data_IF_706241789636
#
_entry.id   IF_706241789636
#
_cell.length_a   1.000
_cell.length_b   1.000
_cell.length_c   1.000
_cell.angle_alpha   90.00
_cell.angle_beta   90.00
_cell.angle_gamma   90.00
#
_symmetry.space_group_name_H-M   'P 1'
#
loop_
_entity.id
_entity.type
_entity.pdbx_description
1 polymer ?
#
# COMPACT_ATOMS: atom_id res chain seq x y z
N UNK A 1 -10.70 16.04 23.46
CA UNK A 1 -9.37 17.03 22.86
C UNK A 1 -10.11 18.30 22.68
N UNK A 2 -9.34 19.01 23.48
CA UNK A 2 -9.91 20.86 23.04
C UNK A 2 -8.43 20.92 21.52
N UNK A 3 -9.01 22.21 21.04
CA UNK A 3 -7.56 22.68 19.97
C UNK A 3 -6.70 23.34 20.52
N UNK A 4 -6.07 23.56 21.82
CA UNK A 4 -5.01 23.58 22.04
C UNK A 4 -4.01 23.16 22.46
N UNK A 5 -5.26 21.56 22.98
CA UNK A 5 -4.23 19.82 23.11
C UNK A 5 -4.02 19.44 21.92
N UNK A 6 -4.77 19.54 20.81
CA UNK A 6 -4.25 19.04 19.63
C UNK A 6 -3.17 19.26 18.64
N UNK A 7 -2.50 20.94 19.14
CA UNK A 7 -1.66 21.52 18.96
C UNK A 7 -0.69 21.16 19.20
N UNK A 8 -0.71 20.88 20.54
CA UNK A 8 1.00 20.43 21.01
C UNK A 8 0.78 19.31 20.57
N UNK A 9 0.09 18.16 20.61
CA UNK A 9 0.02 16.98 19.95
C UNK A 9 0.82 16.71 18.76
N UNK A 10 0.29 17.91 17.81
CA UNK A 10 0.51 18.07 16.60
C UNK A 10 2.10 18.67 16.62
N UNK A 11 2.25 19.21 17.05
CA UNK A 11 4.14 19.90 16.89
C UNK A 11 4.55 18.41 17.69
N UNK A 12 4.51 17.11 18.45
CA UNK A 12 5.35 16.34 18.17
C UNK A 12 5.38 15.01 17.29
N UNK A 13 4.08 15.14 16.76
CA UNK A 13 3.52 14.23 15.88
C UNK A 13 4.05 14.41 14.29
N UNK A 14 4.47 15.43 13.92
CA UNK A 14 4.71 15.87 12.60
C UNK A 14 5.78 16.97 12.92
N UNK A 15 6.96 16.49 11.86
CA UNK A 15 8.14 17.67 11.81
C UNK A 15 8.15 17.76 10.21
N UNK A 16 8.12 18.90 10.31
CA UNK A 16 8.90 19.16 9.29
C UNK A 16 10.36 18.63 8.32
N UNK A 17 10.79 18.57 7.42
CA UNK A 17 12.19 17.95 6.81
C UNK A 17 12.94 18.71 6.01
N UNK A 18 14.08 18.49 6.13
CA UNK A 18 15.08 19.48 5.47
C UNK A 18 14.62 19.62 4.06
N UNK A 19 13.97 18.27 3.54
CA UNK A 19 13.65 18.55 1.92
C UNK A 19 12.43 19.30 1.69
N UNK A 20 11.59 19.72 2.89
CA UNK A 20 10.02 20.38 2.59
C UNK A 20 9.42 19.23 2.48
N UNK A 21 9.55 18.18 2.81
CA UNK A 21 7.98 17.36 3.52
C UNK A 21 8.29 17.27 4.48
N UNK A 22 6.84 16.63 5.30
CA UNK A 22 6.69 16.46 6.74
C UNK A 22 6.42 14.84 6.88
N UNK A 23 7.14 14.67 8.04
CA UNK A 23 7.73 12.98 8.85
C UNK A 23 6.37 13.21 9.72
N UNK A 24 5.82 12.33 9.84
CA UNK A 24 4.40 11.90 10.79
C UNK A 24 4.72 10.67 11.22
N UNK A 25 4.69 10.69 12.61
CA UNK A 25 5.09 9.36 13.64
C UNK A 25 3.89 10.18 14.68
N UNK A 26 3.34 9.15 14.33
CA UNK A 26 2.15 9.37 15.45
C UNK A 26 1.27 8.22 15.78
N UNK A 27 1.20 6.88 16.98
CA UNK A 27 0.67 5.63 16.50
C UNK A 27 1.08 4.57 16.65
N UNK A 28 0.06 4.08 15.09
CA UNK A 28 0.59 2.91 13.90
C UNK A 28 1.54 3.35 13.09
N UNK A 29 1.04 5.03 12.70
CA UNK A 29 1.45 5.63 11.92
C UNK A 29 2.76 6.36 11.61
N UNK A 30 3.59 5.74 10.67
CA UNK A 30 5.10 6.44 10.32
C UNK A 30 5.07 6.72 8.91
N UNK A 31 4.64 8.03 8.40
CA UNK A 31 4.59 8.56 7.25
C UNK A 31 5.29 9.74 6.65
N UNK A 32 5.68 9.92 5.37
CA UNK A 32 6.04 11.00 4.82
C UNK A 32 5.27 11.66 3.92
N UNK A 33 5.04 12.65 4.34
CA UNK A 33 4.13 13.74 3.17
C UNK A 33 5.20 14.69 2.63
N UNK A 34 4.98 14.93 1.48
CA UNK A 34 5.09 16.03 0.42
C UNK A 34 4.10 16.80 -0.52
N UNK A 35 3.65 17.98 0.28
CA UNK A 35 3.01 18.69 -0.89
C UNK A 35 3.16 20.04 -1.40
N UNK A 36 3.03 20.23 -2.97
CA UNK A 36 3.38 20.82 -3.51
C UNK A 36 2.11 21.87 -4.23
N UNK A 37 2.72 23.14 -4.75
CA UNK A 37 1.92 23.56 -5.51
C UNK A 37 2.75 24.74 -6.46
N UNK A 38 2.07 24.03 -7.95
CA UNK A 38 3.47 24.65 -8.81
C UNK A 38 5.00 24.60 -8.60
N UNK A 39 5.34 23.60 -8.39
CA UNK A 39 6.76 23.24 -7.51
C UNK A 39 6.73 24.05 -6.03
N UNK A 40 6.37 24.59 -5.73
CA UNK A 40 6.50 25.43 -4.23
C UNK A 40 5.94 24.82 -3.25
N UNK A 41 6.72 24.52 -1.79
CA UNK A 41 6.40 23.43 -0.71
C UNK A 41 4.93 24.24 0.07
N UNK A 42 3.88 24.08 0.37
CA UNK A 42 2.95 24.55 0.66
C UNK A 42 3.73 24.16 2.47
N UNK A 43 3.36 25.39 2.70
CA UNK A 43 3.86 25.61 4.21
C UNK A 43 2.66 25.73 5.48
N UNK A 44 3.13 25.28 6.91
CA UNK A 44 2.13 25.22 7.84
C UNK A 44 1.24 24.31 7.73
N UNK A 45 1.59 23.33 7.26
CA UNK A 45 0.29 22.06 7.35
C UNK A 45 0.61 20.53 8.32
N UNK A 46 1.08 21.25 9.15
CA UNK A 46 1.69 20.22 10.97
C UNK A 46 0.62 19.55 11.63
N UNK A 47 -0.75 20.61 11.93
CA UNK A 47 -1.76 21.04 12.50
C UNK A 47 -2.86 19.78 11.91
N UNK A 48 -2.93 20.75 10.41
CA UNK A 48 -3.72 20.19 9.40
C UNK A 48 -3.74 18.32 9.13
N UNK A 49 -2.50 18.03 8.66
CA UNK A 49 -1.99 16.77 8.72
C UNK A 49 -2.45 16.09 9.70
N UNK A 50 -1.97 16.55 10.89
CA UNK A 50 -2.14 15.22 12.27
C UNK A 50 -3.70 15.34 13.22
N UNK A 51 -4.25 16.43 12.41
CA UNK A 51 -5.80 16.44 12.74
C UNK A 51 -6.51 15.64 12.18
N UNK A 52 -6.28 15.40 10.38
CA UNK A 52 -7.26 14.45 9.73
C UNK A 52 -6.17 12.79 9.82
N UNK A 53 -5.46 12.76 10.52
CA UNK A 53 -5.20 11.32 10.72
C UNK A 53 -5.17 10.89 12.12
N UNK A 54 -5.68 11.90 12.63
CA UNK A 54 -6.32 11.69 14.39
C UNK A 54 -7.74 11.39 13.94
N UNK A 55 -8.56 11.95 13.40
CA UNK A 55 -10.21 11.64 13.28
C UNK A 55 -9.93 10.44 12.65
N UNK A 56 -8.89 10.21 11.55
CA UNK A 56 -9.20 8.59 10.73
C UNK A 56 -9.18 7.63 11.49
N UNK A 57 -7.89 8.21 12.68
CA UNK A 57 -7.73 7.12 13.70
C UNK A 57 -8.52 6.64 14.55
N UNK A 58 -9.01 7.63 15.04
CA UNK A 58 -10.30 7.47 15.73
C UNK A 58 -11.90 6.74 15.12
N UNK A 59 -11.95 7.52 13.53
CA UNK A 59 -12.86 6.61 13.04
C UNK A 59 -12.72 4.93 12.87
N UNK A 60 -11.32 4.45 12.36
CA UNK A 60 -11.07 3.67 12.26
C UNK A 60 -11.38 2.66 13.59
N UNK A 61 -10.72 3.36 14.11
CA UNK A 61 -10.63 2.11 15.91
C UNK A 61 -12.08 2.16 16.47
N UNK A 62 -13.12 3.14 15.87
CA UNK A 62 -14.49 2.73 15.97
C UNK A 62 -15.10 1.12 15.60
N UNK A 63 -14.25 1.24 14.46
CA UNK A 63 -14.66 -0.24 13.18
C UNK A 63 -13.90 -1.21 13.07
N UNK A 64 -12.94 -1.18 14.35
CA UNK A 64 -11.88 -2.12 14.59
C UNK A 64 -12.14 -3.70 14.81
N UNK A 65 -13.01 -4.04 15.41
CA UNK A 65 -13.86 -5.26 15.55
C UNK A 65 -14.10 -6.17 14.31
N UNK A 66 -14.74 -4.85 13.67
CA UNK A 66 -15.37 -5.71 12.33
C UNK A 66 -14.25 -5.83 11.04
N UNK A 67 -13.22 -4.70 10.88
CA UNK A 67 -12.20 -4.65 10.36
C UNK A 67 -11.48 -5.79 10.12
N UNK A 68 -10.96 -5.88 11.34
CA UNK A 68 -10.05 -7.09 11.25
C UNK A 68 -10.58 -9.01 11.09
N UNK A 69 -11.76 -8.54 10.54
CA UNK A 69 -12.68 -10.02 10.39
C UNK A 69 -12.87 -10.18 8.60
N UNK A 70 -12.38 -11.66 8.25
CA UNK A 70 -12.87 -11.55 6.42
C UNK A 70 -13.77 -12.35 6.49
N UNK A 71 -15.06 -11.83 6.78
CA UNK A 71 -16.12 -12.00 6.97
C UNK A 71 -16.99 -10.52 6.10
N UNK A 72 -16.59 -9.57 5.15
CA UNK A 72 -16.99 -8.52 4.63
C UNK A 72 -17.25 -9.27 3.03
N UNK A 73 -17.15 -10.68 3.10
CA UNK A 73 -17.66 -11.40 1.59
C UNK A 73 -18.89 -12.03 2.18
N UNK A 74 -19.42 -11.96 4.12
CA UNK A 74 -20.84 -12.67 4.04
C UNK A 74 -21.57 -12.11 3.84
N UNK A 75 -22.48 -11.88 2.71
CA UNK A 75 -23.52 -11.47 2.26
C UNK A 75 -24.70 -11.59 3.87
N UNK A 76 -24.77 -12.24 4.68
CA UNK A 76 -25.55 -12.08 6.04
C UNK A 76 -25.19 -10.89 6.95
N UNK A 77 -23.60 -10.45 6.72
CA UNK A 77 -22.83 -9.45 7.37
C UNK A 77 -22.83 -8.26 6.95
N UNK A 78 -23.08 -8.12 5.80
CA UNK A 78 -22.76 -6.68 4.98
C UNK A 78 -23.46 -5.75 4.89
N UNK A 79 -24.59 -5.62 6.29
CA UNK A 79 -25.27 -4.42 6.89
C UNK A 79 -24.37 -3.82 7.95
N UNK A 80 -23.38 -4.47 8.52
CA UNK A 80 -22.55 -4.01 9.56
C UNK A 80 -21.27 -3.21 9.08
N UNK A 81 -21.17 -3.02 7.36
CA UNK A 81 -19.96 -3.05 6.73
C UNK A 81 -20.79 -1.07 5.97
N UNK A 82 -21.91 -1.66 5.40
CA UNK A 82 -22.84 -1.01 4.81
C UNK A 82 -23.10 0.34 5.55
N UNK A 83 -22.79 0.59 7.00
CA UNK A 83 -22.94 0.96 8.01
C UNK A 83 -21.97 2.10 7.81
N UNK A 84 -20.57 2.02 7.42
CA UNK A 84 -19.43 2.56 6.85
C UNK A 84 -19.85 3.98 6.33
N UNK A 85 -19.20 4.87 6.52
CA UNK A 85 -19.40 5.82 5.36
C UNK A 85 -18.18 5.82 3.95
N UNK A 86 -18.76 5.65 3.37
CA UNK A 86 -17.52 5.03 1.83
C UNK A 86 -16.24 6.03 1.92
N UNK A 87 -16.98 7.45 2.26
CA UNK A 87 -15.82 8.27 2.08
C UNK A 87 -14.62 8.39 3.18
N UNK A 88 -14.79 7.54 4.25
CA UNK A 88 -13.48 7.10 5.73
C UNK A 88 -12.83 6.35 5.35
N UNK A 89 -11.68 6.26 5.46
CA UNK A 89 -10.37 5.42 5.59
C UNK A 89 -11.03 4.12 6.14
N UNK A 90 -12.36 3.62 6.83
CA UNK A 90 -12.37 2.34 7.33
C UNK A 90 -13.29 1.78 5.73
N UNK A 91 -14.32 3.00 5.18
CA UNK A 91 -14.99 2.77 4.25
C UNK A 91 -14.01 2.24 3.04
N UNK A 92 -13.03 2.96 2.57
CA UNK A 92 -12.23 2.76 1.59
C UNK A 92 -11.56 1.32 1.78
N UNK A 93 -11.31 1.09 2.92
CA UNK A 93 -10.93 -0.10 3.19
C UNK A 93 -11.60 -1.48 2.62
N UNK A 94 -12.73 -1.19 3.13
CA UNK A 94 -13.40 -2.27 2.97
C UNK A 94 -13.73 -2.18 1.49
N UNK A 95 -14.48 -1.11 0.73
CA UNK A 95 -14.08 -1.27 -0.58
C UNK A 95 -13.17 -2.18 -1.29
N UNK A 96 -11.67 -1.47 -1.29
CA UNK A 96 -10.69 -2.34 -1.69
C UNK A 96 -10.59 -3.53 -1.44
N UNK A 97 -10.83 -4.13 -0.14
CA UNK A 97 -10.55 -5.04 -0.04
C UNK A 97 -11.84 -6.11 -0.49
N UNK A 98 -13.01 -5.31 -0.83
CA UNK A 98 -13.87 -6.04 -1.72
C UNK A 98 -13.62 -6.51 -2.89
N UNK A 99 -13.26 -5.49 -3.51
CA UNK A 99 -12.68 -5.17 -5.49
C UNK A 99 -11.35 -6.32 -5.54
N UNK A 100 -10.35 -6.02 -4.56
CA UNK A 100 -9.76 -7.70 -4.66
C UNK A 100 -10.02 -9.15 -4.43
N UNK A 101 -11.29 -9.42 -4.08
CA UNK A 101 -11.99 -10.77 -4.32
C UNK A 101 -10.96 -11.72 -3.28
N UNK A 102 -10.35 -11.72 -2.27
CA UNK A 102 -9.25 -12.38 -1.89
C UNK A 102 -10.16 -12.69 -0.49
N UNK A 103 -10.59 -13.78 -0.29
CA UNK A 103 -11.34 -14.04 1.30
C UNK A 103 -10.53 -14.31 2.08
N UNK A 104 -8.93 -14.31 2.12
CA UNK A 104 -8.30 -14.81 3.43
C UNK A 104 -7.90 -12.80 3.70
N UNK A 105 -7.81 -12.07 2.97
CA UNK A 105 -7.90 -10.68 3.30
C UNK A 105 -8.88 -10.44 4.40
N UNK A 106 -8.63 -9.47 5.31
CA UNK A 106 -9.50 -8.34 6.25
C UNK A 106 -9.15 -7.29 5.55
N UNK A 107 -10.48 -6.00 5.91
CA UNK A 107 -10.13 -4.59 5.82
C UNK A 107 -8.42 -4.34 6.16
N UNK A 108 -7.84 -4.49 7.19
CA UNK A 108 -6.71 -4.29 7.61
C UNK A 108 -5.66 -4.73 6.54
N UNK A 109 -5.96 -5.15 5.58
CA UNK A 109 -5.01 -5.40 4.47
C UNK A 109 -4.85 -3.85 3.55
N UNK A 110 -5.49 -3.20 3.43
CA UNK A 110 -5.73 -1.87 2.79
C UNK A 110 -5.37 -0.37 3.49
N UNK A 111 -4.82 -0.47 4.72
CA UNK A 111 -5.11 0.45 5.97
C UNK A 111 -3.98 1.46 5.56
N UNK A 112 -2.91 1.61 5.34
CA UNK A 112 -2.15 2.42 5.02
C UNK A 112 -2.34 2.96 3.45
N UNK A 113 -2.84 2.55 2.42
CA UNK A 113 -3.08 2.92 1.46
C UNK A 113 -4.26 3.71 1.57
N UNK A 114 -5.65 3.64 2.87
CA UNK A 114 -6.79 4.15 2.83
C UNK A 114 -6.09 5.51 3.24
N UNK A 115 -5.60 5.59 4.90
CA UNK A 115 -4.54 6.38 5.27
C UNK A 115 -4.57 7.72 4.31
N UNK A 116 -3.28 7.25 3.40
CA UNK A 116 -2.93 7.89 2.40
C UNK A 116 -3.34 8.19 1.36
N UNK A 117 -4.57 7.63 1.17
CA UNK A 117 -5.77 8.07 0.21
C UNK A 117 -6.52 9.45 0.74
N UNK A 118 -6.94 9.47 1.32
CA UNK A 118 -7.85 10.33 2.92
C UNK A 118 -6.85 11.85 2.63
N UNK A 119 -5.67 11.43 2.89
CA UNK A 119 -4.59 12.65 3.47
C UNK A 119 -4.24 13.38 2.33
N UNK A 120 -4.11 12.45 0.88
CA UNK A 120 -3.45 13.03 -0.21
C UNK A 120 -5.14 13.86 -1.04
N UNK A 121 -6.53 12.94 -0.80
CA UNK A 121 -7.76 14.05 -1.04
C UNK A 121 -7.90 15.55 -0.20
N UNK A 122 -7.87 15.57 0.89
CA UNK A 122 -7.99 16.75 2.10
C UNK A 122 -6.94 17.28 1.63
N UNK A 123 -5.22 17.02 1.63
CA UNK A 123 -4.84 17.97 0.68
C UNK A 123 -5.15 18.83 -0.88
N UNK A 124 -5.46 17.67 -1.58
CA UNK A 124 -5.72 18.43 -3.01
C UNK A 124 -6.63 19.53 -2.83
N UNK A 125 -7.97 19.39 -1.90
CA UNK A 125 -8.86 20.45 -2.02
C UNK A 125 -8.29 21.50 -1.53
N UNK A 126 -7.55 21.93 -0.76
CA UNK A 126 -6.41 23.05 -0.41
C UNK A 126 -5.51 23.56 -1.77
N UNK A 127 -5.96 22.68 -2.99
CA UNK A 127 -5.31 23.37 -4.27
C UNK A 127 -3.85 23.15 -4.37
N UNK A 128 -3.26 21.71 -3.26
CA UNK A 128 -2.31 21.58 -4.12
C UNK A 128 -2.40 20.50 -5.31
N UNK A 129 -1.10 21.18 -6.38
CA UNK A 129 -1.08 20.44 -7.49
C UNK A 129 -0.04 18.62 -7.19
N UNK A 130 0.45 18.63 -6.65
CA UNK A 130 1.37 17.64 -6.60
C UNK A 130 1.86 17.17 -4.89
N UNK A 131 1.18 15.99 -4.94
CA UNK A 131 1.20 15.60 -3.58
C UNK A 131 1.77 13.93 -3.76
N UNK A 132 2.24 13.29 -2.65
CA UNK A 132 2.73 12.12 -2.13
C UNK A 132 2.74 11.87 -0.84
N UNK A 133 2.43 10.92 -0.26
CA UNK A 133 2.30 9.97 0.87
C UNK A 133 2.81 8.64 1.15
N UNK A 134 4.02 8.61 1.80
CA UNK A 134 4.55 7.50 1.51
C UNK A 134 4.51 6.54 3.29
N UNK A 135 3.86 6.10 3.43
CA UNK A 135 3.34 5.22 4.67
C UNK A 135 4.30 3.63 4.99
N UNK A 136 5.22 3.71 4.87
CA UNK A 136 5.90 2.66 5.34
C UNK A 136 6.37 1.22 3.51
N UNK A 137 6.22 2.11 2.91
CA UNK A 137 5.77 0.69 1.65
C UNK A 137 4.89 1.34 0.51
N UNK A 138 3.61 1.65 1.08
CA UNK A 138 2.35 2.05 0.46
C UNK A 138 2.25 3.87 0.33
N UNK A 139 2.52 3.84 -0.64
CA UNK A 139 2.34 5.44 -1.40
C UNK A 139 0.91 5.58 -1.94
N UNK A 140 0.20 6.83 -1.59
CA UNK A 140 -0.63 7.48 -2.42
C UNK A 140 -0.11 8.80 -2.83
N UNK A 141 -0.82 9.10 -3.77
CA UNK A 141 -0.24 10.26 -4.77
C UNK A 141 -0.70 10.78 -5.63
N UNK A 142 -1.44 11.83 -5.99
CA UNK A 142 -2.13 12.87 -7.08
C UNK A 142 -0.89 13.90 -7.39
N UNK A 143 -1.24 13.88 -9.30
CA UNK A 143 -0.43 14.80 -9.99
C UNK A 143 -1.75 15.55 -10.23
N UNK A 144 -1.13 16.98 -10.81
CA UNK A 144 -1.85 17.96 -11.92
C UNK A 144 -1.51 17.29 -13.47
N UNK A 145 -1.82 17.48 -14.18
CA UNK A 145 -1.57 16.84 -15.30
C UNK A 145 -0.38 17.92 -16.04
N UNK A 146 0.16 19.00 -15.48
CA UNK A 146 1.36 19.26 -15.92
C UNK A 146 2.67 18.78 -15.03
N UNK A 147 2.37 18.08 -13.90
CA UNK A 147 3.06 17.46 -12.71
C UNK A 147 4.02 15.92 -12.83
N UNK A 148 4.69 15.76 -12.73
CA UNK A 148 5.26 14.32 -12.43
C UNK A 148 6.30 14.36 -11.61
N UNK A 149 6.03 12.88 -10.91
CA UNK A 149 7.15 12.31 -9.87
C UNK A 149 7.95 11.21 -10.31
N UNK A 150 9.27 11.09 -9.90
CA UNK A 150 10.24 10.13 -10.02
C UNK A 150 10.16 8.95 -8.68
N UNK A 151 9.51 7.75 -9.15
CA UNK A 151 9.67 6.67 -8.11
C UNK A 151 10.46 5.59 -8.61
N UNK A 152 11.07 5.16 -7.84
CA UNK A 152 12.01 3.84 -7.56
C UNK A 152 10.96 2.62 -6.82
N UNK A 153 10.95 1.23 -7.82
CA UNK A 153 10.51 0.30 -7.24
C UNK A 153 11.58 -0.71 -7.17
N UNK A 154 11.69 -1.10 -5.69
CA UNK A 154 12.51 -1.82 -5.18
C UNK A 154 12.24 -3.61 -5.41
N UNK A 155 12.71 -4.07 -6.17
CA UNK A 155 12.53 -5.57 -6.48
C UNK A 155 12.98 -6.85 -5.67
N UNK A 156 13.94 -6.33 -4.90
CA UNK A 156 14.68 -6.78 -3.60
C UNK A 156 15.08 -5.74 -2.30
N UNK A 157 14.45 -6.41 -1.22
CA UNK A 157 14.77 -5.67 -0.13
C UNK A 157 16.54 -5.97 0.72
N UNK A 158 16.49 -7.28 0.23
CA UNK A 158 17.57 -7.74 0.74
C UNK A 158 19.01 -7.97 -0.17
N UNK A 159 18.92 -8.40 -1.30
CA UNK A 159 19.99 -8.29 -2.02
C UNK A 159 20.02 -7.13 -3.50
N UNK A 160 20.86 -6.91 -3.88
CA UNK A 160 21.63 -6.24 -4.50
C UNK A 160 20.67 -4.94 -5.61
N UNK A 161 20.21 -4.18 -4.71
CA UNK A 161 19.30 -3.10 -5.22
C UNK A 161 19.14 -2.97 -6.40
N UNK A 162 18.54 -4.12 -6.85
CA UNK A 162 17.93 -3.73 -8.62
C UNK A 162 16.12 -2.86 -8.05
N UNK A 163 16.45 -2.29 -8.98
CA UNK A 163 15.27 -1.24 -8.79
C UNK A 163 14.85 -0.49 -10.62
N UNK A 164 13.87 -0.28 -10.35
CA UNK A 164 13.12 0.18 -11.67
C UNK A 164 13.20 1.43 -11.32
N UNK A 165 13.69 2.81 -11.93
CA UNK A 165 13.10 3.99 -12.23
C UNK A 165 11.76 3.95 -12.90
N UNK A 166 10.88 4.79 -12.25
CA UNK A 166 9.58 4.98 -13.17
C UNK A 166 9.15 6.78 -13.26
N UNK A 167 8.97 7.42 -13.98
CA UNK A 167 8.80 8.74 -14.06
C UNK A 167 6.85 8.44 -14.34
N UNK A 168 6.34 8.77 -13.27
CA UNK A 168 4.92 8.91 -13.64
C UNK A 168 4.14 10.23 -13.74
N UNK A 169 3.75 10.69 -14.33
CA UNK A 169 2.49 11.70 -14.51
C UNK A 169 1.74 11.66 -14.08
N UNK A 170 0.73 12.95 -14.27
CA UNK A 170 -0.62 12.96 -13.32
C UNK A 170 -1.43 12.68 -14.70
N UNK A 171 -1.33 12.22 -15.89
CA UNK A 171 -1.99 11.77 -17.08
C UNK A 171 -1.96 9.83 -17.40
N UNK A 172 -0.96 9.58 -16.40
CA UNK A 172 -0.95 8.04 -16.38
C UNK A 172 -2.37 7.05 -15.49
N UNK A 173 -3.00 8.08 -14.70
CA UNK A 173 -4.20 7.46 -13.75
C UNK A 173 -3.90 7.03 -12.69
N UNK A 174 -2.46 6.87 -12.58
CA UNK A 174 -1.68 6.32 -10.95
C UNK A 174 -2.26 7.28 -9.69
N UNK A 175 -2.80 6.78 -8.97
CA UNK A 175 -2.94 7.01 -7.36
C UNK A 175 -2.32 6.75 -6.34
N UNK A 176 -1.95 5.49 -6.75
CA UNK A 176 -1.52 4.26 -5.43
C UNK A 176 -0.10 3.48 -5.70
N UNK A 177 0.43 3.42 -5.22
CA UNK A 177 1.78 2.60 -5.30
C UNK A 177 2.06 1.99 -4.15
N UNK A 178 2.24 0.27 -4.31
CA UNK A 178 2.14 -0.24 -3.24
C UNK A 178 3.17 -1.53 -2.92
N UNK A 179 3.89 -2.54 -2.27
CA UNK A 179 4.22 -3.30 -2.35
C UNK A 179 4.86 -4.60 -1.10
N UNK A 180 4.22 -6.02 -1.03
CA UNK A 180 4.46 -6.55 -0.44
C UNK A 180 4.85 -7.88 -0.36
N UNK A 181 5.49 -8.75 0.14
CA UNK A 181 6.21 -10.05 0.25
C UNK A 181 7.01 -10.45 1.61
N UNK A 182 7.69 -11.40 0.77
CA UNK A 182 8.46 -11.88 2.08
C UNK A 182 9.86 -10.82 2.94
N UNK A 183 9.79 -10.67 3.99
CA UNK A 183 10.98 -9.73 4.18
C UNK A 183 10.23 -8.33 4.58
N UNK A 184 9.27 -8.00 4.22
CA UNK A 184 8.88 -6.37 4.17
C UNK A 184 8.07 -6.93 5.62
N UNK A 185 7.01 -5.53 5.79
CA UNK A 185 6.81 -5.22 6.81
C UNK A 185 5.07 -6.06 7.25
N UNK A 186 4.55 -6.32 5.80
CA UNK A 186 3.49 -7.01 5.56
C UNK A 186 3.52 -8.56 5.65
N UNK A 187 2.58 -9.44 6.57
CA UNK A 187 2.79 -11.06 6.63
C UNK A 187 2.09 -11.42 5.21
N UNK A 188 3.09 -12.14 4.76
CA UNK A 188 2.31 -12.70 3.26
C UNK A 188 2.25 -14.26 3.45
N UNK A 189 1.46 -14.89 2.79
CA UNK A 189 1.65 -16.31 2.54
C UNK A 189 2.39 -16.82 1.53
N UNK A 190 2.75 -16.14 0.47
CA UNK A 190 3.60 -16.52 -0.61
C UNK A 190 5.54 -16.23 -0.63
N UNK A 191 5.77 -16.82 -1.66
CA UNK A 191 7.14 -16.78 -1.71
C UNK A 191 8.10 -15.87 -2.27
N UNK A 192 7.25 -14.70 -2.95
CA UNK A 192 7.85 -13.64 -3.80
C UNK A 192 8.73 -12.57 -2.62
N UNK A 193 9.42 -12.02 -3.00
CA UNK A 193 10.24 -10.98 -2.48
C UNK A 193 9.96 -9.25 -2.30
N UNK A 194 8.89 -9.09 -3.34
CA UNK A 194 8.07 -8.35 -3.61
C UNK A 194 7.41 -8.42 -4.71
N UNK A 195 6.13 -7.42 -4.35
CA UNK A 195 5.33 -8.02 -5.51
C UNK A 195 4.89 -5.76 -5.40
N UNK A 196 5.13 -5.25 -6.06
CA UNK A 196 4.84 -3.77 -6.35
C UNK A 196 3.79 -3.87 -7.59
N UNK A 197 2.40 -3.36 -6.62
CA UNK A 197 1.51 -2.71 -7.70
C UNK A 197 0.54 -1.28 -7.80
N UNK A 198 1.14 -0.79 -9.23
CA UNK A 198 0.86 0.43 -9.33
C UNK A 198 -0.85 0.88 -9.87
N UNK A 199 -1.95 1.59 -9.62
CA UNK A 199 -2.86 1.54 -9.91
C UNK A 199 -4.01 2.77 -9.47
N UNK A 200 -5.25 2.90 -9.28
CA UNK A 200 -5.90 4.28 -9.30
C UNK A 200 -5.58 5.10 -7.99
N UNK A 201 -5.79 3.83 -6.81
CA UNK A 201 -5.96 4.44 -5.28
C UNK A 201 -4.57 3.59 -4.64
N UNK A 202 -4.38 3.98 -3.56
CA UNK A 202 -3.61 3.65 -2.28
C UNK A 202 -4.28 2.61 -1.64
N UNK A 203 -4.97 2.49 -1.27
CA UNK A 203 -6.02 1.27 -0.51
C UNK A 203 -5.86 0.31 -1.69
N UNK A 204 -6.41 0.47 -2.48
CA UNK A 204 -6.94 -0.86 -3.88
C UNK A 204 -5.29 -1.61 -3.90
N UNK A 205 -4.30 -0.56 -4.17
CA UNK A 205 -2.90 -1.45 -4.50
C UNK A 205 -2.22 -1.84 -3.33
N UNK A 206 -2.75 -1.33 -1.69
CA UNK A 206 -2.04 -2.49 -0.98
C UNK A 206 -2.55 -3.66 -0.63
N UNK A 207 -4.33 -3.49 -0.46
CA UNK A 207 -4.44 -4.82 -0.27
C UNK A 207 -4.09 -5.73 -2.40
N UNK A 208 -3.80 -5.19 -3.13
CA UNK A 208 -4.28 -6.13 -4.25
C UNK A 208 -2.59 -6.22 -4.21
N UNK A 209 -1.16 -5.80 -3.64
CA UNK A 209 -0.08 -6.08 -3.24
C UNK A 209 0.52 -7.31 -2.37
N UNK A 210 -0.96 -7.24 -1.40
CA UNK A 210 -0.75 -8.30 -0.48
C UNK A 210 -1.17 -9.71 -1.02
N UNK A 211 -2.43 -9.57 -1.52
CA UNK A 211 -3.66 -10.83 -2.23
C UNK A 211 -2.71 -11.17 -3.49
N UNK A 212 -1.79 -10.45 -4.28
CA UNK A 212 -0.70 -11.26 -5.23
C UNK A 212 0.31 -11.51 -4.81
N UNK A 213 1.16 -10.86 -3.38
CA UNK A 213 1.76 -11.85 -2.92
C UNK A 213 1.41 -12.71 -2.79
N UNK A 214 0.51 -12.99 -2.17
CA UNK A 214 0.23 -14.37 -1.56
C UNK A 214 0.38 -15.53 -2.77
N UNK A 215 -0.23 -15.37 -3.60
CA UNK A 215 -0.23 -16.08 -5.22
C UNK A 215 0.84 -16.66 -5.75
N UNK A 216 1.89 -16.16 -4.67
CA UNK A 216 3.35 -16.67 -5.31
C UNK A 216 3.69 -18.08 -4.21
N UNK A 217 2.55 -18.34 -3.37
CA UNK A 217 3.28 -19.28 -2.87
C UNK A 217 3.44 -21.00 -4.04
N UNK A 218 4.47 -21.40 -3.18
CA UNK A 218 4.85 -23.28 -3.73
C UNK A 218 4.80 -24.10 -2.53
N UNK A 219 4.07 -25.10 -2.78
CA UNK A 219 4.69 -25.86 -1.63
C UNK A 219 6.16 -26.47 -1.76
N UNK A 220 7.58 -25.83 -1.20
CA UNK A 220 8.81 -26.49 -1.89
C UNK A 220 9.47 -26.93 -0.35
N UNK A 221 10.06 -28.07 -0.51
CA UNK A 221 11.03 -28.15 0.77
C UNK A 221 11.86 -26.91 0.72
N UNK A 222 12.09 -26.96 2.40
CA UNK A 222 12.65 -25.39 3.24
C UNK A 222 12.36 -24.60 3.11
N UNK A 223 10.77 -24.24 2.60
CA UNK A 223 9.93 -22.99 2.86
C UNK A 223 9.82 -23.41 4.56
N UNK A 224 10.11 -22.17 4.94
CA UNK A 224 9.56 -22.09 6.66
C UNK A 224 8.55 -21.05 6.59
N UNK A 225 7.29 -21.66 7.34
CA UNK A 225 6.10 -21.08 7.61
C UNK A 225 5.72 -20.87 8.97
N UNK A 226 5.02 -19.91 9.67
CA UNK A 226 4.88 -19.64 10.94
C UNK A 226 3.62 -19.51 11.41
N UNK A 227 2.74 -19.71 12.28
CA UNK A 227 1.40 -18.36 12.45
C UNK A 227 2.03 -17.39 12.34
N UNK A 228 0.99 -16.75 11.80
CA UNK A 228 0.97 -14.91 12.03
C UNK A 228 1.30 -14.67 13.05
N UNK A 229 0.61 -15.30 14.35
CA UNK A 229 0.26 -14.72 15.74
C UNK A 229 1.71 -15.09 16.52
N UNK A 230 2.45 -15.83 16.02
CA UNK A 230 4.00 -16.27 16.61
C UNK A 230 5.02 -15.08 16.08
N UNK A 231 4.69 -14.43 14.95
CA UNK A 231 5.38 -13.23 14.48
C UNK A 231 4.81 -12.14 15.25
N UNK A 232 3.79 -11.72 15.23
CA UNK A 232 2.93 -10.15 15.65
C UNK A 232 1.58 -10.87 16.31
N UNK A 233 1.21 -11.10 17.62
CA UNK A 233 0.59 -11.52 18.36
C UNK A 233 -0.79 -10.42 18.55
N UNK A 234 -0.58 -9.31 17.68
CA UNK A 234 -1.84 -8.21 17.54
C UNK A 234 -1.97 -8.03 16.02
N UNK A 235 -1.54 -9.26 15.24
CA UNK A 235 -2.25 -9.25 13.65
C UNK A 235 -3.43 -9.91 13.39
N UNK A 236 -4.21 -9.11 12.89
CA UNK A 236 -5.94 -9.45 12.66
C UNK A 236 -5.93 -11.23 11.50
N UNK A 237 -4.57 -11.55 10.98
CA UNK A 237 -4.40 -12.91 10.32
C UNK A 237 -3.78 -14.13 11.09
N UNK A 238 -3.98 -13.46 12.66
CA UNK A 238 -3.27 -14.56 13.49
C UNK A 238 -3.41 -16.20 13.36
N UNK A 239 -4.46 -16.58 12.96
CA UNK A 239 -4.80 -18.21 12.48
C UNK A 239 -4.24 -18.73 10.97
N UNK A 240 -3.82 -17.73 10.20
CA UNK A 240 -2.83 -18.09 9.27
C UNK A 240 -1.57 -18.53 9.19
N UNK A 241 -0.64 -19.63 8.57
CA UNK A 241 0.35 -19.55 8.81
C UNK A 241 1.12 -18.54 7.02
N UNK A 242 2.04 -17.86 7.64
CA UNK A 242 2.87 -16.99 6.79
C UNK A 242 4.24 -17.31 6.66
N UNK A 243 4.83 -16.83 5.49
CA UNK A 243 6.27 -17.74 5.18
C UNK A 243 7.31 -16.84 5.80
N UNK A 244 8.23 -17.31 6.48
CA UNK A 244 9.25 -16.72 7.30
C UNK A 244 10.43 -16.79 6.56
N UNK A 245 10.59 -17.69 5.62
CA UNK A 245 12.01 -18.07 4.90
C UNK A 245 11.86 -18.64 3.63
N UNK A 246 12.55 -18.57 2.50
CA UNK A 246 12.52 -19.14 0.87
C UNK A 246 13.45 -19.47 1.17
N UNK A 247 14.03 -20.97 0.48
CA UNK A 247 15.61 -21.80 0.05
C UNK A 247 15.82 -20.77 -0.86
N UNK A 248 16.87 -21.03 -1.31
CA UNK A 248 17.27 -20.98 -2.47
C UNK A 248 16.62 -21.84 -3.54
N UNK A 249 16.65 -20.89 -4.72
CA UNK A 249 14.64 -21.51 -5.74
C UNK A 249 15.67 -22.22 -6.73
N UNK A 250 14.62 -23.18 -7.76
CA UNK A 250 14.91 -23.38 -8.80
C UNK A 250 14.98 -22.13 -9.70
N UNK A 251 15.39 -22.30 -10.70
CA UNK A 251 15.24 -21.09 -11.64
C UNK A 251 13.56 -21.42 -12.45
N UNK A 252 13.42 -22.64 -12.35
CA UNK A 252 12.16 -22.77 -12.97
C UNK A 252 10.86 -22.31 -11.59
N UNK A 253 11.35 -23.11 -10.23
CA UNK A 253 10.19 -22.94 -9.31
C UNK A 253 9.96 -21.26 -9.12
N UNK A 254 11.31 -20.30 -9.59
CA UNK A 254 10.93 -19.11 -9.48
C UNK A 254 10.42 -18.44 -10.41
N UNK A 255 10.02 -18.98 -11.56
CA UNK A 255 9.64 -18.65 -12.93
C UNK A 255 8.19 -18.54 -12.87
N UNK A 256 7.91 -20.20 -12.32
CA UNK A 256 6.40 -20.52 -11.80
C UNK A 256 5.82 -19.80 -11.03
N UNK A 257 5.96 -19.24 -9.82
CA UNK A 257 5.71 -18.63 -8.78
C UNK A 257 5.57 -17.47 -9.16
N UNK A 258 6.46 -16.99 -9.97
CA UNK A 258 6.15 -15.15 -10.57
C UNK A 258 4.96 -15.31 -12.04
N UNK A 259 5.24 -16.35 -12.37
CA UNK A 259 3.77 -17.19 -13.50
C UNK A 259 2.46 -16.72 -13.06
N UNK A 260 2.62 -18.02 -11.58
CA UNK A 260 1.19 -17.70 -10.86
C UNK A 260 0.77 -16.03 -10.19
N UNK A 261 1.48 -15.19 -9.99
CA UNK A 261 1.42 -13.88 -9.56
C UNK A 261 0.28 -13.10 -10.92
N UNK A 262 1.64 -13.34 -11.98
CA UNK A 262 1.21 -12.53 -13.49
C UNK A 262 -0.35 -12.73 -13.82
N UNK A 263 -0.34 -14.55 -13.13
CA UNK A 263 -2.18 -15.10 -14.18
C UNK A 263 -2.80 -14.21 -13.18
N UNK A 264 -2.77 -14.42 -11.70
CA UNK A 264 -3.24 -13.54 -10.91
C UNK A 264 -3.88 -12.36 -10.98
N UNK A 265 -2.98 -11.43 -11.66
CA UNK A 265 -3.07 -9.95 -11.86
C UNK A 265 -4.10 -9.84 -13.42
N UNK A 266 -4.13 -10.47 -14.24
CA UNK A 266 -4.95 -9.98 -15.56
C UNK A 266 -6.47 -9.98 -15.54
N UNK A 267 -6.96 -10.09 -14.55
CA UNK A 267 -8.40 -9.67 -14.38
C UNK A 267 -8.35 -8.26 -13.86
N UNK A 268 -7.31 -7.92 -12.99
CA UNK A 268 -6.86 -6.14 -12.21
C UNK A 268 -6.53 -5.30 -13.57
N UNK A 269 -5.42 -6.08 -14.27
CA UNK A 269 -4.99 -5.19 -15.38
C UNK A 269 -5.89 -5.02 -16.15
N UNK A 270 -6.82 -5.87 -16.44
CA UNK A 270 -7.99 -5.95 -17.65
C UNK A 270 -9.10 -4.72 -17.49
N UNK A 271 -8.95 -4.90 -16.37
CA UNK A 271 -10.03 -3.83 -15.46
C UNK A 271 -10.07 -2.25 -15.25
N UNK A 272 -8.69 -2.38 -15.46
CA UNK A 272 -7.64 -1.38 -15.07
C UNK A 272 -7.97 -0.54 -13.58
N UNK A 273 -7.98 -1.83 -12.79
CA UNK A 273 -8.26 -1.38 -11.25
C UNK A 273 -6.36 -1.35 -10.76
N UNK A 274 -5.72 -2.04 -11.87
CA UNK A 274 -3.75 -2.27 -12.20
C UNK A 274 -3.54 -1.89 -12.40
N UNK A 275 -2.16 -0.56 -12.99
CA UNK A 275 -1.75 -0.08 -14.02
C UNK A 275 -0.57 -1.12 -14.42
N UNK A 276 0.18 -1.04 -13.34
CA UNK A 276 1.71 -1.74 -13.96
C UNK A 276 1.82 -2.48 -12.41
N UNK A 277 2.22 -3.99 -12.83
CA UNK A 277 3.22 -4.72 -11.32
C UNK A 277 4.75 -5.11 -11.66
N UNK A 278 5.29 -5.16 -10.94
CA UNK A 278 6.64 -5.81 -10.89
C UNK A 278 6.29 -7.00 -9.91
N UNK A 279 7.27 -8.00 -9.93
CA UNK A 279 7.41 -9.41 -9.50
C UNK A 279 8.87 -9.68 -9.24
N UNK A 280 9.04 -9.80 -8.36
CA UNK A 280 10.54 -10.61 -7.89
C UNK A 280 9.88 -11.33 -6.67
N UNK A 281 10.79 -12.49 -8.09
CA UNK A 281 10.85 -14.02 -6.80
C UNK A 281 12.77 -14.27 -7.24
N UNK A 282 13.44 -14.07 -6.19
CA UNK A 282 15.18 -13.97 -6.29
C UNK A 282 15.68 -13.20 -7.33
N UNK A 283 16.13 -14.57 -8.22
CA UNK A 283 16.61 -13.70 -9.20
C UNK A 283 15.82 -13.36 -10.67
N UNK A 284 14.55 -13.54 -10.68
CA UNK A 284 13.31 -13.28 -11.47
C UNK A 284 12.41 -12.11 -11.08
N UNK A 285 12.66 -11.19 -11.90
CA UNK A 285 12.02 -10.30 -11.88
C UNK A 285 11.12 -9.98 -13.41
N UNK A 286 9.98 -10.03 -13.35
CA UNK A 286 9.00 -9.86 -13.97
C UNK A 286 7.96 -8.49 -13.78
N UNK A 287 7.72 -7.84 -15.25
CA UNK A 287 7.63 -6.80 -14.93
C UNK A 287 6.10 -6.78 -16.09
N UNK A 288 4.34 -6.49 -15.56
CA UNK A 288 3.12 -6.38 -16.61
C UNK A 288 2.28 -5.00 -16.21
N UNK A 289 1.83 -4.70 -17.70
CA UNK A 289 2.15 -4.76 -19.06
C UNK A 289 3.64 -4.15 -19.26
N UNK A 290 4.35 -5.06 -20.52
CA UNK A 290 5.99 -4.78 -20.59
C UNK A 290 5.82 -2.98 -20.80
N UNK A 291 4.33 -2.36 -21.96
CA UNK A 291 4.78 -1.80 -22.38
C UNK A 291 4.42 -0.31 -21.69
N UNK A 292 3.72 -0.61 -20.46
CA UNK A 292 3.74 0.48 -19.51
C UNK A 292 5.04 0.56 -18.61
N UNK A 293 6.28 -0.26 -18.54
CA UNK A 293 7.01 0.09 -17.94
C UNK A 293 8.52 0.54 -18.98
N UNK A 294 8.05 -0.13 -20.17
CA UNK A 294 9.33 0.63 -21.07
C UNK A 294 9.28 2.07 -21.20
N UNK A 295 7.92 2.54 -21.42
CA UNK A 295 7.23 3.90 -21.42
C UNK A 295 7.52 4.57 -20.40
N UNK A 296 7.28 4.20 -18.78
CA UNK A 296 7.62 5.22 -17.91
C UNK A 296 8.82 4.79 -17.23
N UNK A 297 10.07 3.84 -17.69
CA UNK A 297 11.32 3.71 -17.19
C UNK A 297 12.05 4.87 -18.03
N UNK A 298 13.21 4.95 -16.52
CA UNK A 298 14.42 6.44 -17.08
C UNK A 298 15.52 5.75 -16.72
N UNK A 299 16.69 5.52 -17.36
CA UNK A 299 17.84 5.16 -17.59
C UNK A 299 18.02 6.15 -16.27
N UNK A 300 19.35 5.60 -15.19
CA UNK A 300 19.71 6.22 -14.73
C UNK A 300 21.80 6.91 -14.73
#
# INVERSE_FOLDING_TARGET
MNNEEKKERAKKAVSLLPDRSYLVDFGPVTMVVKVMRDDVPVPDLEFFIYDTIYQQLEETTRYLPILRNTDCYDKSKQSQYDAIAKDTVPGKMVAAVMNCNDPELTPMAAVAGAMSDYLVERLAEMGATKIFVNNGGDVALRLAPHESLTVAVLHDMHHDGRRSILRITGEDGIGGIATSGVGGRSLTLGIANGVTVLGKTGAEVDALATSLANKSFLPLPGVERRLASEIDPTTDIGHLEVVTAVPLLSKDDAMRSAAQVAEAAVPFLNNGTLRGISIAVQDIIELHPHDFFTTHMVER
#
